data_IF_442205795199
#
_entry.id   IF_442205795199
#
_cell.length_a   1.000
_cell.length_b   1.000
_cell.length_c   1.000
_cell.angle_alpha   90.00
_cell.angle_beta   90.00
_cell.angle_gamma   90.00
#
_symmetry.space_group_name_H-M   'P 1'
#
loop_
_entity.id
_entity.type
_entity.pdbx_description
1 polymer ?
#
# COMPACT_ATOMS: atom_id res chain seq x y z
N UNK A 1 13.67 6.71 7.26
CA UNK A 1 12.56 5.89 8.44
C UNK A 1 13.08 4.81 8.76
N UNK A 2 12.94 4.68 9.81
CA UNK A 2 13.26 3.41 10.70
C UNK A 2 11.96 3.10 11.60
N UNK A 3 11.93 1.65 11.91
CA UNK A 3 10.85 1.36 13.13
C UNK A 3 10.02 0.21 12.48
N UNK A 4 9.19 -0.56 13.64
CA UNK A 4 8.06 -1.79 13.49
C UNK A 4 6.98 -1.13 12.10
N UNK A 5 7.05 -2.56 11.39
CA UNK A 5 5.94 -2.13 10.12
C UNK A 5 5.03 -3.87 10.27
N UNK A 6 4.33 -3.72 9.81
CA UNK A 6 3.65 -4.81 9.02
C UNK A 6 3.15 -5.25 7.81
N UNK A 7 3.37 -6.16 7.54
CA UNK A 7 3.29 -6.56 6.38
C UNK A 7 2.12 -7.75 5.67
N UNK A 8 1.51 -7.20 5.03
CA UNK A 8 0.21 -7.44 4.71
C UNK A 8 0.12 -8.20 2.97
N UNK A 9 -0.56 -9.77 2.65
CA UNK A 9 -0.53 -9.89 1.79
C UNK A 9 -2.15 -9.69 1.39
N UNK A 10 -2.89 -9.06 -0.17
CA UNK A 10 -3.83 -8.38 0.05
C UNK A 10 -4.17 -9.04 -1.29
N UNK A 11 -3.69 -10.13 -2.17
CA UNK A 11 -3.42 -10.81 -3.67
C UNK A 11 -4.27 -10.16 -4.26
N UNK A 12 -3.88 -8.23 -4.82
CA UNK A 12 -4.29 -7.38 -5.33
C UNK A 12 -5.88 -6.84 -4.87
N UNK A 13 -6.48 -7.09 -3.81
CA UNK A 13 -7.75 -6.89 -3.71
C UNK A 13 -7.74 -5.73 -3.32
N UNK A 14 -8.05 -4.62 -3.54
CA UNK A 14 -8.83 -2.92 -3.02
C UNK A 14 -9.14 -3.41 -1.53
N UNK A 15 -8.45 -2.74 -0.46
CA UNK A 15 -8.37 -2.57 0.64
C UNK A 15 -9.65 -1.92 1.08
N UNK A 16 -11.34 -2.26 1.82
CA UNK A 16 -11.97 -1.15 2.39
C UNK A 16 -11.86 -1.11 3.44
N UNK A 17 -12.73 -0.33 4.01
CA UNK A 17 -13.10 0.18 5.59
C UNK A 17 -12.92 -1.10 6.24
N UNK A 18 -13.84 -2.01 6.47
CA UNK A 18 -13.78 -3.38 6.72
C UNK A 18 -12.60 -3.70 6.61
N UNK A 19 -11.53 -4.17 5.57
CA UNK A 19 -10.78 -4.82 5.76
C UNK A 19 -9.21 -4.26 6.00
N UNK A 20 -9.28 -2.71 6.41
CA UNK A 20 -8.18 -2.11 6.95
C UNK A 20 -8.61 -2.18 8.49
N UNK A 21 -9.38 -2.57 8.97
CA UNK A 21 -9.67 -2.60 10.57
C UNK A 21 -8.55 -3.64 11.69
N UNK A 22 -8.44 -4.47 11.04
CA UNK A 22 -6.78 -4.78 11.65
C UNK A 22 -5.75 -4.26 11.86
N UNK A 23 -5.27 -3.38 11.12
CA UNK A 23 -4.39 -2.52 11.24
C UNK A 23 -4.70 -1.11 11.16
N UNK A 24 -6.07 -0.90 12.26
CA UNK A 24 -5.77 0.38 12.62
C UNK A 24 -4.75 0.50 13.77
N UNK A 25 -3.80 1.99 13.72
CA UNK A 25 -2.88 2.05 14.49
C UNK A 25 -1.50 1.24 14.36
N UNK A 26 -1.56 0.52 13.52
CA UNK A 26 -0.13 0.06 12.78
C UNK A 26 0.56 1.89 11.78
N UNK A 27 1.73 1.44 12.37
CA UNK A 27 2.39 3.14 11.83
C UNK A 27 3.26 2.77 10.96
N UNK A 28 3.50 1.86 10.14
CA UNK A 28 4.10 1.03 8.83
C UNK A 28 3.23 -0.01 8.21
N UNK A 29 3.10 0.13 7.12
CA UNK A 29 1.68 -1.05 6.25
C UNK A 29 2.46 -1.21 5.10
N UNK A 30 2.86 -2.30 5.02
CA UNK A 30 3.53 -2.76 3.57
C UNK A 30 2.46 -3.96 3.15
N UNK A 31 1.60 -3.52 1.99
CA UNK A 31 1.04 -3.97 1.39
C UNK A 31 1.24 -5.22 -0.27
N UNK A 32 1.66 -6.46 0.23
CA UNK A 32 2.06 -7.32 -0.98
C UNK A 32 0.98 -7.72 -1.15
N UNK A 33 1.12 -7.09 -2.98
CA UNK A 33 0.38 -7.86 -4.17
C UNK A 33 1.34 -8.82 -5.08
N UNK A 34 0.59 -9.16 -6.32
CA UNK A 34 1.11 -10.22 -7.26
C UNK A 34 2.19 -9.77 -7.87
N UNK A 35 2.55 -8.39 -7.81
CA UNK A 35 3.61 -7.76 -8.40
C UNK A 35 4.95 -7.38 -8.25
N UNK A 36 5.23 -8.48 -7.19
CA UNK A 36 6.53 -8.33 -6.62
C UNK A 36 7.53 -9.60 -7.95
N UNK A 37 8.67 -9.17 -8.56
CA UNK A 37 8.61 -9.56 -9.83
C UNK A 37 8.21 -9.90 -11.35
N UNK A 38 7.18 -9.03 -11.15
CA UNK A 38 6.41 -9.00 -12.39
C UNK A 38 6.99 -8.08 -13.69
N UNK A 39 8.25 -7.36 -13.10
CA UNK A 39 9.00 -7.50 -14.78
C UNK A 39 9.72 -7.75 -15.66
N UNK A 40 10.00 -9.50 -15.34
CA UNK A 40 10.50 -10.50 -16.48
C UNK A 40 10.34 -10.31 -17.70
N UNK A 41 9.97 -9.71 -18.50
CA UNK A 41 9.38 -9.58 -20.01
C UNK A 41 9.13 -8.01 -20.09
N UNK A 42 9.66 -6.98 -19.46
CA UNK A 42 9.23 -5.59 -19.65
C UNK A 42 8.37 -4.72 -19.74
N UNK A 43 7.03 -5.34 -19.42
CA UNK A 43 5.75 -4.87 -19.59
C UNK A 43 5.26 -5.05 -17.80
N UNK A 44 4.59 -4.04 -17.51
CA UNK A 44 4.41 -3.88 -15.96
C UNK A 44 2.82 -4.08 -16.09
N UNK A 45 2.28 -4.85 -15.64
CA UNK A 45 0.27 -5.25 -15.78
C UNK A 45 -0.13 -4.15 -14.90
N UNK A 46 -1.59 -3.88 -15.85
CA UNK A 46 -1.88 -2.68 -14.75
C UNK A 46 -2.79 -3.18 -13.63
N UNK A 47 -2.70 -2.05 -12.80
CA UNK A 47 -3.82 -2.36 -11.50
C UNK A 47 -4.56 -1.44 -10.93
N UNK A 48 -5.26 -1.86 -10.02
CA UNK A 48 -6.55 -0.75 -9.39
C UNK A 48 -5.54 -0.30 -8.54
N UNK A 49 -6.24 0.74 -7.17
CA UNK A 49 -5.72 1.37 -6.65
C UNK A 49 -5.30 0.54 -5.24
N UNK A 50 -4.13 0.75 -4.05
CA UNK A 50 -4.43 0.21 -3.05
C UNK A 50 -5.50 -0.58 -2.15
N UNK A 51 -5.94 0.98 -1.72
CA UNK A 51 -7.26 1.02 -1.06
C UNK A 51 -8.13 1.99 -1.22
N UNK A 52 -9.49 2.02 -0.94
CA UNK A 52 -10.75 2.64 -0.98
C UNK A 52 -9.72 4.01 -0.80
N UNK A 53 -10.36 5.64 -0.93
CA UNK A 53 -9.83 6.67 -0.15
C UNK A 53 -10.58 7.05 1.15
N UNK A 54 -11.44 6.61 1.27
CA UNK A 54 -12.08 5.99 2.48
C UNK A 54 -11.09 4.77 3.83
N UNK A 55 -10.88 3.86 3.17
CA UNK A 55 -9.68 3.45 4.18
C UNK A 55 -8.54 3.80 4.02
N UNK A 56 -7.98 4.09 3.36
CA UNK A 56 -6.44 4.95 3.34
C UNK A 56 -6.91 6.23 4.34
N UNK A 57 -7.86 7.55 4.63
CA UNK A 57 -8.22 7.90 5.22
C UNK A 57 -8.11 7.20 6.95
N UNK A 58 -8.87 6.33 7.28
CA UNK A 58 -8.91 6.02 8.47
C UNK A 58 -7.88 5.38 9.17
N UNK A 59 -6.50 4.97 8.19
CA UNK A 59 -5.18 4.55 8.56
C UNK A 59 -4.76 5.47 8.82
N UNK A 60 -4.61 6.81 8.06
CA UNK A 60 -3.49 8.21 8.46
C UNK A 60 -3.84 8.54 9.65
N UNK A 61 -5.52 8.66 10.01
CA UNK A 61 -6.13 9.68 11.35
C UNK A 61 -5.68 8.36 12.71
N UNK A 62 -5.50 6.98 12.09
CA UNK A 62 -5.34 6.03 13.48
C UNK A 62 -3.82 6.33 13.12
N UNK A 63 -2.74 6.99 12.99
CA UNK A 63 -1.68 7.03 13.15
C UNK A 63 -0.33 6.28 11.86
N UNK A 64 -0.96 6.18 11.08
CA UNK A 64 -0.03 5.42 9.49
C UNK A 64 0.87 6.40 9.32
N UNK A 65 1.78 6.46 9.20
CA UNK A 65 3.28 7.26 8.96
C UNK A 65 4.10 6.53 7.61
N UNK A 66 3.66 5.14 7.19
CA UNK A 66 4.70 5.01 5.75
C UNK A 66 3.52 3.71 5.41
N UNK A 67 2.95 3.97 4.16
CA UNK A 67 2.57 2.94 3.45
C UNK A 67 3.47 2.31 2.06
N UNK A 68 3.87 1.43 1.98
CA UNK A 68 4.74 0.53 1.16
C UNK A 68 3.75 -0.87 0.15
N UNK A 69 4.27 -0.96 -1.26
CA UNK A 69 3.53 -1.35 -2.12
C UNK A 69 4.95 -2.19 -2.52
N UNK A 70 4.61 -3.43 -3.34
CA UNK A 70 5.14 -3.65 -4.58
C UNK A 70 4.75 -3.37 -5.96
N UNK A 71 3.98 -2.75 -5.70
CA UNK A 71 3.57 -1.87 -6.70
C UNK A 71 4.00 -1.01 -7.28
N UNK A 72 3.88 -0.45 -8.26
CA UNK A 72 4.78 1.12 -9.23
C UNK A 72 3.57 1.92 -8.69
N UNK A 73 2.86 2.42 -8.60
CA UNK A 73 1.94 3.32 -7.72
C UNK A 73 1.09 2.54 -6.62
N UNK A 74 0.56 3.74 -5.80
CA UNK A 74 -0.52 3.30 -5.08
C UNK A 74 -1.99 3.58 -5.79
N UNK A 75 -1.99 4.69 -6.25
CA UNK A 75 -3.02 4.57 -7.59
C UNK A 75 -3.25 3.30 -8.24
N UNK A 76 -4.47 3.36 -9.25
CA UNK A 76 -4.85 2.90 -10.22
C UNK A 76 -3.43 3.36 -11.49
N UNK A 77 -3.90 1.91 -12.43
CA UNK A 77 -2.61 2.91 -12.91
C UNK A 77 -3.22 4.12 -14.53
N UNK A 78 -4.20 3.76 -14.37
CA UNK A 78 -5.36 4.69 -15.34
C UNK A 78 -5.61 6.18 -14.53
N UNK A 79 -5.33 6.20 -12.93
CA UNK A 79 -5.64 7.41 -12.02
C UNK A 79 -4.74 8.29 -13.05
N UNK A 80 -5.91 9.57 -12.98
CA UNK A 80 -4.83 11.12 -13.08
C UNK A 80 -5.66 12.25 -12.15
N UNK A 81 -6.28 11.77 -11.29
CA UNK A 81 -6.16 12.19 -9.86
C UNK A 81 -5.00 12.18 -8.65
N UNK A 82 -4.60 11.16 -8.85
CA UNK A 82 -3.85 10.62 -8.15
C UNK A 82 -4.52 10.75 -6.49
N UNK A 83 -5.24 10.39 -5.98
CA UNK A 83 -6.10 10.13 -5.02
C UNK A 83 -5.74 10.08 -3.34
N UNK A 84 -4.52 8.78 -3.50
CA UNK A 84 -4.45 7.97 -2.87
C UNK A 84 -2.59 8.87 -2.36
N UNK A 85 -2.37 8.96 -3.44
CA UNK A 85 -1.03 10.12 -3.14
C UNK A 85 -1.37 11.48 -2.86
N UNK A 86 -2.42 12.33 -2.71
CA UNK A 86 -2.76 13.34 -2.30
C UNK A 86 -2.96 13.27 -1.08
N UNK A 87 -3.89 11.87 -0.77
CA UNK A 87 -4.21 12.01 0.75
C UNK A 87 -3.21 11.48 1.62
N UNK A 88 -2.42 10.70 1.33
CA UNK A 88 -1.31 10.08 1.99
C UNK A 88 -0.06 11.14 2.21
N UNK A 89 0.36 12.34 1.48
CA UNK A 89 0.95 13.41 1.67
C UNK A 89 0.50 14.29 2.27
N UNK A 90 -0.90 14.45 1.49
CA UNK A 90 -1.49 15.93 2.86
C UNK A 90 -1.54 15.46 4.41
N UNK A 91 -1.23 14.24 4.80
CA UNK A 91 -1.56 13.56 6.21
C UNK A 91 0.09 14.02 6.55
N UNK A 92 0.97 13.74 5.97
CA UNK A 92 2.44 13.48 6.42
C UNK A 92 2.83 11.85 6.13
N UNK A 93 1.96 10.70 5.62
CA UNK A 93 2.45 9.86 5.51
C UNK A 93 2.86 9.64 4.44
N UNK A 94 4.20 8.56 4.06
CA UNK A 94 5.49 8.63 3.03
C UNK A 94 5.00 7.21 2.58
N UNK A 95 5.20 7.31 1.20
CA UNK A 95 4.87 6.85 0.30
C UNK A 95 6.14 6.00 -0.22
N UNK A 96 5.82 4.31 0.33
CA UNK A 96 7.25 3.24 -0.50
C UNK A 96 6.27 2.31 -1.74
N UNK A 97 6.98 2.55 -2.84
CA UNK A 97 6.49 2.18 -4.46
C UNK A 97 7.64 0.76 -4.68
N UNK A 98 7.09 0.14 -5.42
CA UNK A 98 8.41 -0.87 -6.20
C UNK A 98 9.36 -1.46 -5.43
N UNK A 99 8.67 -1.76 -4.16
CA UNK A 99 9.10 -3.06 -3.22
C UNK A 99 9.66 -4.14 -3.90
N UNK A 100 10.13 -5.56 -3.64
CA UNK A 100 10.23 -6.65 -4.13
C UNK A 100 9.76 -7.46 -2.53
N UNK A 101 8.89 -7.93 -2.69
CA UNK A 101 7.95 -8.49 -1.11
C UNK A 101 7.74 -10.19 -1.18
N UNK A 102 8.03 -10.85 -2.67
CA UNK A 102 7.72 -12.01 -3.02
C UNK A 102 8.46 -12.75 -1.97
N UNK A 103 9.55 -12.58 -1.54
CA UNK A 103 9.96 -13.67 -0.37
C UNK A 103 9.64 -12.96 1.18
N UNK A 104 8.89 -11.77 1.31
CA UNK A 104 8.81 -11.69 2.84
C UNK A 104 7.55 -11.92 3.51
N UNK A 105 7.56 -12.66 4.64
CA UNK A 105 6.75 -13.53 5.29
C UNK A 105 5.26 -12.61 5.70
N UNK A 106 4.19 -12.29 5.94
CA UNK A 106 3.13 -11.46 6.33
C UNK A 106 3.16 -11.82 7.63
N UNK A 107 3.18 -10.77 8.81
CA UNK A 107 3.07 -10.24 9.95
C UNK A 107 4.14 -8.97 10.14
N UNK A 108 4.50 -9.07 11.10
CA UNK A 108 5.31 -7.62 11.63
C UNK A 108 7.06 -8.39 11.91
N UNK A 109 7.31 -7.00 11.47
CA UNK A 109 8.64 -6.67 11.28
C UNK A 109 9.74 -5.46 12.02
#
# INVERSE_FOLDING_TARGET
>A
MVGSCCVVDHQDKILDGDAIDPYRGVQRLLLRSNHSGAAEDGVYPPHGPLLTAEAAAILVESGLLLVGTDRLSVDGSDSTDYTLHRLFLSASCFIMEGLDLGGVTPGDH
#
